data_IF_180500502626
#
_entry.id   IF_180500502626
#
_cell.length_a   1.000
_cell.length_b   1.000
_cell.length_c   1.000
_cell.angle_alpha   90.00
_cell.angle_beta   90.00
_cell.angle_gamma   90.00
#
_symmetry.space_group_name_H-M   'P 1'
#
loop_
_entity.id
_entity.type
_entity.pdbx_description
1 polymer ?
#
# COMPACT_ATOMS: atom_id res chain seq x y z
N UNK A 1 6.27 19.95 -5.63
CA UNK A 1 6.43 20.50 -4.19
C UNK A 1 8.01 20.56 -3.89
N UNK A 2 7.65 22.01 -3.23
CA UNK A 2 9.71 22.55 -2.93
C UNK A 2 9.48 22.41 -1.57
N UNK A 3 10.77 21.79 -0.52
CA UNK A 3 10.52 21.92 0.55
C UNK A 3 11.90 22.51 1.45
N UNK A 4 11.92 22.93 2.08
CA UNK A 4 13.05 23.61 2.82
C UNK A 4 13.83 22.76 2.89
N UNK A 5 15.22 23.41 2.56
CA UNK A 5 16.81 22.32 2.80
C UNK A 5 16.71 22.37 4.98
N UNK A 6 16.97 21.36 5.62
CA UNK A 6 17.43 21.47 6.69
C UNK A 6 18.96 21.47 7.06
N UNK A 7 19.47 22.37 7.58
CA UNK A 7 20.77 22.77 7.56
C UNK A 7 21.55 22.33 9.28
N UNK A 8 20.99 22.39 10.06
CA UNK A 8 21.24 21.89 10.97
C UNK A 8 21.42 20.59 11.76
N UNK A 9 22.35 19.47 12.55
CA UNK A 9 22.07 18.46 13.18
C UNK A 9 20.74 18.26 14.08
N UNK A 10 20.67 19.53 14.93
CA UNK A 10 19.26 19.32 15.48
C UNK A 10 18.14 19.07 14.77
N UNK A 11 17.74 19.98 13.53
CA UNK A 11 16.67 19.84 12.37
C UNK A 11 16.98 18.92 11.38
N UNK A 12 17.68 18.13 11.72
CA UNK A 12 17.84 16.93 10.88
C UNK A 12 17.29 15.80 11.72
N UNK A 13 17.79 15.88 12.77
CA UNK A 13 17.43 14.83 13.57
C UNK A 13 16.18 14.86 14.88
N UNK A 14 15.36 16.24 14.67
CA UNK A 14 14.33 16.52 15.60
C UNK A 14 13.15 16.51 14.83
N UNK A 15 13.05 17.31 13.36
CA UNK A 15 12.44 17.28 12.53
C UNK A 15 11.11 16.40 12.17
N UNK A 16 9.99 16.60 11.44
CA UNK A 16 9.36 15.84 10.89
C UNK A 16 7.97 16.60 9.72
N UNK A 17 8.42 16.51 8.35
CA UNK A 17 7.44 16.92 7.17
C UNK A 17 5.80 16.85 8.17
N UNK A 18 5.03 17.64 7.86
CA UNK A 18 3.52 18.14 8.62
C UNK A 18 3.06 18.91 7.16
N UNK A 19 1.89 18.32 7.25
CA UNK A 19 1.00 19.34 6.50
C UNK A 19 0.03 20.14 6.81
N UNK A 20 0.06 21.23 6.46
CA UNK A 20 -0.74 22.81 7.27
C UNK A 20 -1.49 23.10 5.71
N UNK A 21 -2.72 22.86 6.53
CA UNK A 21 -3.89 23.62 5.66
C UNK A 21 -3.93 24.98 6.04
N UNK A 22 -3.09 25.58 4.56
CA UNK A 22 -3.81 26.98 4.39
C UNK A 22 -4.74 27.45 3.32
N UNK A 23 -5.39 28.37 4.21
CA UNK A 23 -6.58 28.80 3.49
C UNK A 23 -7.38 28.34 2.12
N UNK A 24 -6.21 27.96 1.04
CA UNK A 24 -6.33 27.69 -0.51
C UNK A 24 -5.46 26.51 -1.10
N UNK A 25 -4.74 25.85 -0.15
CA UNK A 25 -3.89 24.63 -0.54
C UNK A 25 -2.63 24.09 0.35
N UNK A 26 -2.73 22.85 0.84
CA UNK A 26 -1.88 21.95 1.99
C UNK A 26 -0.33 22.57 1.42
N UNK A 27 0.01 22.73 2.54
CA UNK A 27 1.80 23.19 2.65
C UNK A 27 2.71 21.94 3.03
N UNK A 28 3.81 22.10 2.89
CA UNK A 28 4.26 20.78 3.78
C UNK A 28 5.46 22.26 4.63
N UNK A 29 5.64 21.88 5.66
CA UNK A 29 5.89 22.21 6.46
C UNK A 29 7.45 21.69 7.66
N UNK A 30 8.63 22.12 7.68
CA UNK A 30 8.75 21.04 9.30
C UNK A 30 8.80 21.37 10.29
N UNK A 31 8.21 20.88 11.42
CA UNK A 31 7.66 20.75 12.67
C UNK A 31 8.93 19.77 13.49
N UNK A 32 9.47 20.48 14.52
CA UNK A 32 10.32 19.97 15.63
C UNK A 32 9.43 19.11 16.22
N UNK A 33 10.24 17.84 16.91
CA UNK A 33 9.39 17.36 18.24
C UNK A 33 10.16 17.87 19.58
N UNK A 34 9.71 18.43 20.39
CA UNK A 34 10.18 19.04 21.08
C UNK A 34 11.46 18.10 22.08
N UNK A 35 10.72 16.94 22.00
CA UNK A 35 11.53 15.84 23.29
C UNK A 35 13.20 15.62 22.15
N UNK A 36 12.81 15.47 20.93
CA UNK A 36 14.15 14.79 20.13
C UNK A 36 14.56 16.00 19.84
N UNK A 37 14.70 17.37 19.85
CA UNK A 37 15.06 18.59 19.94
C UNK A 37 15.80 18.68 21.65
N UNK A 38 15.74 18.53 22.38
CA UNK A 38 15.74 18.93 23.64
C UNK A 38 17.14 17.89 23.68
N UNK A 39 16.83 15.98 23.43
CA UNK A 39 17.62 15.01 23.50
C UNK A 39 18.80 15.79 22.70
N UNK A 40 18.76 15.45 21.50
CA UNK A 40 19.88 16.29 20.34
C UNK A 40 21.03 17.48 20.95
N UNK A 41 20.40 18.15 21.50
CA UNK A 41 20.72 19.04 21.37
C UNK A 41 21.53 19.09 23.00
N UNK A 42 21.39 18.58 24.23
CA UNK A 42 21.81 17.90 24.95
C UNK A 42 23.86 17.17 24.80
N UNK A 43 23.34 16.57 23.88
CA UNK A 43 23.62 15.51 23.21
C UNK A 43 24.92 16.47 22.34
N UNK A 44 24.70 17.13 21.59
CA UNK A 44 25.70 18.20 20.73
C UNK A 44 26.35 19.00 21.91
N UNK A 45 25.50 19.57 22.82
CA UNK A 45 26.84 20.51 23.98
C UNK A 45 27.81 19.67 24.45
N UNK A 46 28.11 18.66 24.32
CA UNK A 46 29.02 17.60 24.63
C UNK A 46 29.93 17.66 23.84
N UNK A 47 30.09 18.69 22.60
CA UNK A 47 30.98 18.76 21.20
C UNK A 47 32.06 17.38 20.79
N UNK A 48 30.81 16.65 20.51
CA UNK A 48 31.53 15.21 19.99
C UNK A 48 31.54 15.05 18.27
N UNK A 49 30.60 15.75 17.89
CA UNK A 49 30.57 15.84 16.17
C UNK A 49 30.02 16.65 15.67
N UNK A 50 30.66 17.51 14.74
CA UNK A 50 29.59 18.38 13.99
C UNK A 50 28.88 17.46 12.27
N UNK A 51 29.49 16.49 12.30
CA UNK A 51 29.02 15.54 11.15
C UNK A 51 28.22 14.88 11.21
N UNK A 52 27.08 14.97 10.08
CA UNK A 52 25.79 14.54 9.44
C UNK A 52 25.62 12.62 9.91
N UNK A 53 26.83 12.36 8.80
CA UNK A 53 26.94 11.15 8.76
C UNK A 53 27.65 10.19 9.86
N UNK A 54 28.19 10.65 11.06
CA UNK A 54 28.64 10.43 12.48
C UNK A 54 27.45 10.19 12.99
N UNK A 55 26.02 11.11 13.48
CA UNK A 55 25.12 11.04 14.10
C UNK A 55 23.96 9.86 13.53
N UNK A 56 23.99 10.26 11.96
CA UNK A 56 23.46 9.06 11.66
C UNK A 56 23.97 7.62 11.74
N UNK A 57 25.11 7.38 11.49
CA UNK A 57 25.55 5.84 12.70
C UNK A 57 26.00 5.97 13.78
N UNK A 58 25.81 6.86 14.61
CA UNK A 58 25.77 7.21 16.07
C UNK A 58 24.29 6.58 16.59
N UNK A 59 23.13 6.96 15.85
CA UNK A 59 21.70 6.61 16.12
C UNK A 59 21.54 4.84 15.67
N UNK A 60 21.74 4.96 14.55
CA UNK A 60 21.92 2.94 14.05
C UNK A 60 22.52 2.32 15.05
N UNK A 61 23.81 2.45 15.60
CA UNK A 61 24.44 1.43 16.65
C UNK A 61 23.67 1.31 17.63
N UNK A 62 23.14 2.44 18.18
CA UNK A 62 21.74 2.67 19.18
C UNK A 62 21.02 1.66 19.20
N UNK A 63 20.29 1.76 17.73
CA UNK A 63 19.45 0.98 17.44
C UNK A 63 19.13 -0.37 17.38
N UNK A 64 20.59 -0.57 17.13
CA UNK A 64 20.57 -1.86 16.75
C UNK A 64 21.21 -2.68 18.06
N UNK A 65 21.73 -2.04 18.80
CA UNK A 65 22.10 -2.35 20.16
C UNK A 65 20.80 -3.90 20.98
N UNK A 66 21.22 -4.24 22.15
CA UNK A 66 20.34 -5.20 22.29
C UNK A 66 20.65 -4.59 24.34
N UNK A 67 19.64 -4.47 24.90
CA UNK A 67 17.85 -3.84 24.38
C UNK A 67 18.26 -2.50 22.98
N UNK A 68 17.24 -2.27 22.27
CA UNK A 68 17.56 -1.17 21.76
C UNK A 68 16.99 0.17 21.84
N UNK A 69 17.76 1.65 22.21
CA UNK A 69 17.29 2.64 22.93
C UNK A 69 16.23 3.01 21.71
N UNK A 70 15.03 3.24 22.85
CA UNK A 70 13.42 3.49 21.49
C UNK A 70 13.75 4.76 20.73
N UNK A 71 14.26 6.06 21.46
CA UNK A 71 15.21 7.41 21.35
C UNK A 71 15.86 7.36 19.69
N UNK A 72 16.51 6.46 19.24
CA UNK A 72 17.33 6.15 18.58
C UNK A 72 16.33 5.63 16.98
N UNK A 73 15.43 5.11 16.97
CA UNK A 73 14.64 4.80 16.06
C UNK A 73 14.25 6.15 16.32
N UNK A 74 13.51 6.99 16.69
CA UNK A 74 12.62 8.53 16.26
C UNK A 74 13.80 9.49 15.68
N UNK A 75 14.64 9.88 15.92
CA UNK A 75 15.84 10.14 15.76
C UNK A 75 16.11 9.79 14.15
N UNK A 76 16.35 8.65 14.30
CA UNK A 76 16.71 8.14 12.72
C UNK A 76 15.29 7.83 11.82
N UNK A 77 14.13 8.21 12.47
CA UNK A 77 12.96 8.52 11.17
C UNK A 77 13.16 9.74 10.99
N UNK A 78 13.04 10.99 11.78
CA UNK A 78 13.52 12.28 11.86
C UNK A 78 14.38 12.48 10.54
N UNK A 79 15.46 12.39 10.45
CA UNK A 79 16.55 11.77 9.99
C UNK A 79 16.30 11.44 8.20
N UNK A 80 15.40 10.49 8.26
CA UNK A 80 15.08 9.48 7.00
C UNK A 80 13.82 10.81 6.19
N UNK A 81 13.39 11.13 6.87
CA UNK A 81 11.78 12.28 6.56
C UNK A 81 12.09 12.49 5.09
N UNK A 82 12.96 13.38 4.86
CA UNK A 82 13.36 14.00 3.32
C UNK A 82 14.15 12.50 2.55
N UNK A 83 14.18 11.40 2.94
CA UNK A 83 14.38 10.67 2.17
C UNK A 83 13.01 10.22 1.74
N UNK A 84 12.12 10.23 2.83
CA UNK A 84 11.21 9.57 2.11
C UNK A 84 9.80 10.08 1.77
N UNK A 85 10.06 12.06 1.33
CA UNK A 85 10.16 12.91 1.04
C UNK A 85 10.16 12.47 -0.87
N UNK A 86 11.52 12.70 -0.78
CA UNK A 86 12.33 12.11 -2.16
C UNK A 86 11.73 10.50 -2.88
N UNK A 87 11.53 9.70 -2.16
CA UNK A 87 11.10 7.81 -2.69
C UNK A 87 9.89 8.29 -2.65
N UNK A 88 8.79 9.22 -2.29
CA UNK A 88 7.56 9.99 -3.00
C UNK A 88 7.43 9.81 -4.46
N UNK A 89 8.69 10.88 -4.27
CA UNK A 89 8.36 11.41 -5.91
C UNK A 89 9.16 10.42 -7.14
N UNK A 90 10.72 9.60 -6.63
CA UNK A 90 10.83 8.52 -7.53
C UNK A 90 9.69 7.56 -7.87
N UNK A 91 9.13 6.86 -7.00
CA UNK A 91 8.16 5.86 -7.33
C UNK A 91 6.85 6.42 -8.18
N UNK A 92 6.84 7.62 -7.55
CA UNK A 92 4.89 8.17 -8.73
C UNK A 92 5.59 8.09 -9.96
N UNK A 93 7.01 8.69 -10.01
CA UNK A 93 7.81 8.92 -11.30
C UNK A 93 7.97 6.98 -11.87
N UNK A 94 7.86 6.52 -11.11
CA UNK A 94 8.14 4.84 -11.76
C UNK A 94 7.05 3.99 -11.84
N UNK A 95 6.16 4.42 -11.07
CA UNK A 95 4.59 3.53 -10.64
C UNK A 95 3.89 4.49 -10.62
N UNK A 96 3.26 5.28 -11.62
CA UNK A 96 1.96 6.28 -11.85
C UNK A 96 0.63 5.45 -11.28
N UNK A 97 0.04 5.29 -10.38
CA UNK A 97 -1.49 5.14 -9.92
C UNK A 97 -2.31 5.80 -10.16
N UNK A 98 -3.46 5.71 -10.81
CA UNK A 98 -4.44 6.92 -11.39
C UNK A 98 -4.90 7.02 -9.71
N UNK A 99 -5.39 6.69 -9.36
CA UNK A 99 -6.06 6.82 -7.64
C UNK A 99 -5.10 7.15 -7.11
N UNK A 100 -3.45 7.75 -6.76
CA UNK A 100 -2.67 7.68 -5.97
C UNK A 100 -1.95 9.45 -6.08
N UNK A 101 -2.42 10.06 -5.25
CA UNK A 101 -1.70 11.01 -4.87
C UNK A 101 -0.52 10.89 -5.15
N UNK A 102 0.75 12.31 -4.86
CA UNK A 102 2.26 12.06 -4.53
C UNK A 102 2.49 11.84 -2.43
N UNK A 103 1.38 11.98 -1.92
CA UNK A 103 1.43 11.99 -0.91
C UNK A 103 1.11 10.88 -0.29
N UNK A 104 0.24 9.86 -1.58
CA UNK A 104 0.09 8.56 -0.80
C UNK A 104 1.50 7.96 -0.55
N UNK A 105 1.89 7.85 -1.75
CA UNK A 105 3.83 7.47 -1.83
C UNK A 105 4.43 7.80 -0.62
N UNK A 106 4.30 8.94 -0.53
CA UNK A 106 5.13 10.01 0.97
C UNK A 106 4.64 9.45 2.05
N UNK A 107 2.90 9.03 2.75
CA UNK A 107 2.84 8.43 3.72
C UNK A 107 2.99 6.34 3.28
N UNK A 108 3.41 6.22 2.79
CA UNK A 108 3.47 4.61 2.15
C UNK A 108 5.14 4.57 2.69
N UNK A 109 5.87 5.66 1.91
CA UNK A 109 6.92 5.59 2.35
C UNK A 109 7.75 5.71 4.39
N UNK A 110 6.76 6.24 4.51
CA UNK A 110 7.03 6.95 5.96
C UNK A 110 6.25 5.58 6.51
N UNK A 111 5.35 5.22 6.59
CA UNK A 111 5.02 3.75 7.39
C UNK A 111 5.72 2.83 7.22
N UNK A 112 6.59 2.71 5.80
CA UNK A 112 7.59 1.13 6.01
C UNK A 112 8.44 1.56 6.87
N UNK A 113 9.15 2.91 6.49
CA UNK A 113 10.29 3.29 7.41
C UNK A 113 10.28 3.07 8.74
N UNK A 114 8.96 3.44 9.23
CA UNK A 114 8.40 3.23 10.66
C UNK A 114 8.91 2.08 11.28
N UNK A 115 8.35 1.42 10.84
CA UNK A 115 7.63 0.05 11.12
C UNK A 115 8.69 -0.91 11.11
N UNK A 116 9.65 -1.07 9.75
CA UNK A 116 11.02 -2.12 9.61
C UNK A 116 12.27 -1.56 9.49
N UNK A 117 12.27 -0.08 10.19
CA UNK A 117 13.18 0.39 10.10
C UNK A 117 14.93 -0.33 10.22
N UNK A 118 14.82 -0.63 11.71
CA UNK A 118 16.12 -1.82 11.40
C UNK A 118 16.41 -2.90 10.91
N UNK A 119 15.17 -3.35 10.48
CA UNK A 119 15.04 -4.77 9.15
C UNK A 119 15.82 -4.03 7.93
N UNK A 120 15.28 -2.37 7.43
CA UNK A 120 15.78 -1.96 6.48
C UNK A 120 17.46 -1.55 6.47
N UNK A 121 17.92 -1.48 7.77
CA UNK A 121 19.14 -0.92 7.89
C UNK A 121 20.03 -2.09 8.13
N UNK A 122 19.74 -3.55 9.09
CA UNK A 122 20.57 -4.18 9.88
C UNK A 122 21.51 -4.28 8.62
N UNK A 123 21.66 -4.42 7.20
CA UNK A 123 23.15 -4.71 6.65
C UNK A 123 23.97 -3.94 6.29
N UNK A 124 23.95 -2.39 6.58
CA UNK A 124 24.22 -1.28 5.99
C UNK A 124 25.70 -1.63 6.46
N UNK A 125 26.14 -1.03 5.34
CA UNK A 125 27.66 -1.09 5.53
C UNK A 125 28.24 0.37 5.16
N UNK A 126 29.32 1.03 5.92
CA UNK A 126 29.60 2.71 5.85
C UNK A 126 30.71 3.12 5.15
N UNK A 127 31.51 1.81 4.36
CA UNK A 127 32.51 1.66 3.48
C UNK A 127 31.87 2.33 1.94
N UNK A 128 30.43 1.61 1.75
CA UNK A 128 30.28 1.56 0.52
C UNK A 128 29.34 2.92 0.38
N UNK A 129 28.68 3.36 0.94
CA UNK A 129 27.54 4.39 0.79
C UNK A 129 27.64 4.99 2.35
N UNK A 130 26.79 6.25 2.20
CA UNK A 130 26.22 6.97 3.13
C UNK A 130 24.55 6.59 3.14
N UNK A 131 24.75 6.75 5.15
CA UNK A 131 22.94 6.02 5.39
C UNK A 131 22.26 6.33 4.86
N UNK A 132 21.94 8.01 3.98
CA UNK A 132 20.22 8.56 3.17
C UNK A 132 20.56 7.44 2.32
N UNK A 133 21.87 7.70 1.50
CA UNK A 133 21.33 6.82 -0.14
C UNK A 133 21.53 5.73 0.46
N UNK A 134 21.49 4.64 1.30
CA UNK A 134 21.49 3.09 1.67
C UNK A 134 19.91 3.32 2.10
N UNK A 135 19.22 4.10 2.80
CA UNK A 135 18.14 3.88 3.27
C UNK A 135 16.86 4.29 2.00
N UNK A 136 17.52 5.38 1.44
CA UNK A 136 16.74 5.73 -0.04
C UNK A 136 16.46 4.48 -0.30
N UNK A 137 17.52 3.82 -0.91
CA UNK A 137 17.54 2.89 -1.73
C UNK A 137 16.32 1.28 -1.26
N UNK A 138 16.67 1.23 0.14
CA UNK A 138 15.96 0.45 0.57
C UNK A 138 14.46 0.14 0.72
N UNK A 139 14.15 1.76 0.86
CA UNK A 139 12.96 2.33 1.14
C UNK A 139 12.32 2.23 -0.50
N UNK A 140 12.81 2.81 -1.54
CA UNK A 140 12.39 2.74 -2.86
C UNK A 140 11.96 1.09 -2.79
N UNK A 141 12.78 0.05 -3.07
CA UNK A 141 12.39 -0.99 -3.53
C UNK A 141 11.18 -1.72 -2.44
N UNK A 142 11.39 -1.66 -1.07
CA UNK A 142 10.26 -1.21 -0.54
C UNK A 142 8.71 -1.23 -0.30
N UNK A 143 8.41 0.15 -0.90
CA UNK A 143 7.74 0.86 -1.33
C UNK A 143 7.27 0.64 -2.85
N UNK A 144 8.41 0.40 -3.57
CA UNK A 144 7.61 -0.69 -5.16
C UNK A 144 7.48 -1.99 -4.94
N UNK A 145 7.68 -2.39 -3.76
CA UNK A 145 7.50 -4.01 -3.63
C UNK A 145 5.87 -4.00 -3.13
N UNK A 146 5.31 -3.10 -1.85
CA UNK A 146 4.12 -3.40 -1.53
C UNK A 146 3.17 -2.28 -2.63
N UNK A 147 3.39 -1.58 -3.29
CA UNK A 147 2.52 -0.84 -4.19
C UNK A 147 2.28 -1.53 -4.94
N UNK A 148 3.10 -2.71 -5.41
CA UNK A 148 2.96 -4.39 -6.60
C UNK A 148 2.32 -5.15 -6.34
N UNK A 149 2.23 -5.40 -4.93
CA UNK A 149 1.42 -6.47 -4.24
C UNK A 149 -0.49 -6.09 -5.08
N UNK A 150 -0.72 -7.35 -5.96
CA UNK A 150 -1.68 -7.49 -6.36
C UNK A 150 -1.97 -7.11 -7.45
N UNK A 151 -0.93 -6.10 -8.29
CA UNK A 151 -0.53 -6.13 -10.04
C UNK A 151 0.90 -6.21 -10.31
N UNK A 152 0.93 -7.73 -9.78
CA UNK A 152 2.53 -8.80 -10.56
C UNK A 152 2.20 -8.88 -12.04
N UNK A 153 0.94 -8.82 -12.83
CA UNK A 153 0.86 -8.56 -14.03
C UNK A 153 1.79 -6.91 -14.39
N UNK A 154 1.47 -5.94 -14.26
CA UNK A 154 2.43 -4.61 -14.92
C UNK A 154 3.55 -5.15 -14.76
N UNK A 155 4.34 -5.58 -13.59
CA UNK A 155 5.92 -5.72 -13.56
C UNK A 155 6.39 -6.52 -14.94
N UNK A 156 5.23 -7.50 -15.57
CA UNK A 156 5.75 -7.87 -16.81
C UNK A 156 5.61 -7.19 -17.99
N UNK A 157 6.27 -7.53 -18.83
CA UNK A 157 6.21 -7.10 -20.69
C UNK A 157 5.02 -8.42 -20.92
N UNK A 158 4.12 -8.12 -21.43
CA UNK A 158 2.87 -9.03 -22.35
C UNK A 158 3.33 -10.37 -22.71
N UNK A 159 4.72 -10.55 -23.03
CA UNK A 159 5.42 -12.03 -23.37
C UNK A 159 5.41 -12.45 -21.76
N UNK A 160 6.28 -11.67 -21.00
CA UNK A 160 6.77 -12.78 -19.91
C UNK A 160 5.81 -12.87 -18.84
N UNK A 161 4.30 -11.79 -18.97
CA UNK A 161 3.20 -12.13 -18.03
C UNK A 161 3.25 -13.61 -18.96
N UNK A 162 2.92 -13.50 -20.30
CA UNK A 162 2.02 -15.12 -20.94
C UNK A 162 3.02 -16.08 -20.66
N UNK A 163 3.92 -16.04 -20.64
CA UNK A 163 4.93 -16.88 -19.84
C UNK A 163 5.45 -17.71 -18.65
N UNK A 164 5.29 -16.20 -17.83
CA UNK A 164 4.98 -16.58 -16.32
C UNK A 164 3.58 -17.39 -15.23
N UNK A 165 2.03 -17.43 -16.94
CA UNK A 165 1.09 -17.82 -16.49
C UNK A 165 1.42 -19.39 -16.39
N UNK A 166 0.77 -20.06 -15.29
CA UNK A 166 0.06 -21.44 -14.61
C UNK A 166 -0.79 -21.64 -15.60
N UNK A 167 -1.20 -22.92 -16.25
CA UNK A 167 -2.37 -23.21 -16.99
C UNK A 167 -3.67 -23.36 -16.34
N UNK A 168 -3.63 -23.59 -14.95
CA UNK A 168 -4.80 -23.10 -13.68
C UNK A 168 -5.12 -21.48 -13.82
N UNK A 169 -4.29 -20.40 -13.99
CA UNK A 169 -4.97 -19.80 -14.02
C UNK A 169 -5.32 -18.60 -15.01
N UNK A 170 -4.81 -19.35 -16.44
CA UNK A 170 -4.94 -19.09 -17.40
C UNK A 170 -6.27 -19.77 -18.10
N UNK A 171 -6.63 -20.75 -17.49
CA UNK A 171 -8.44 -21.36 -17.59
C UNK A 171 -8.97 -20.39 -16.72
N UNK A 172 -8.58 -20.26 -15.53
CA UNK A 172 -9.87 -19.11 -14.77
C UNK A 172 -9.90 -18.39 -15.22
N UNK A 173 -8.66 -17.37 -15.50
CA UNK A 173 -8.96 -16.24 -16.80
C UNK A 173 -10.02 -16.38 -17.96
N UNK A 174 -9.81 -17.12 -18.38
CA UNK A 174 -10.83 -17.42 -19.52
C UNK A 174 -12.05 -17.86 -19.36
N UNK A 175 -12.62 -18.90 -18.69
CA UNK A 175 -13.37 -18.59 -17.70
C UNK A 175 -14.47 -17.54 -17.36
N UNK A 176 -14.03 -16.66 -16.66
CA UNK A 176 -14.72 -15.27 -16.35
C UNK A 176 -14.72 -14.94 -17.60
N UNK A 177 -14.75 -14.34 -18.78
CA UNK A 177 -15.07 -14.11 -19.73
C UNK A 177 -16.02 -14.56 -20.65
N UNK A 178 -16.32 -15.93 -20.13
CA UNK A 178 -17.12 -16.80 -20.70
C UNK A 178 -17.38 -17.48 -21.96
N UNK A 179 -15.87 -17.77 -22.44
CA UNK A 179 -15.93 -18.35 -23.43
C UNK A 179 -16.12 -20.06 -24.01
N UNK A 180 -16.71 -20.02 -24.80
CA UNK A 180 -16.87 -21.68 -25.07
C UNK A 180 -16.21 -22.64 -25.38
N UNK A 181 -16.03 -23.68 -24.20
CA UNK A 181 -15.19 -24.46 -24.23
C UNK A 181 -14.09 -25.00 -24.98
N UNK A 182 -14.76 -25.00 -26.61
CA UNK A 182 -13.84 -25.28 -27.56
C UNK A 182 -13.20 -23.90 -28.02
N UNK A 183 -13.60 -22.85 -28.08
CA UNK A 183 -12.48 -21.49 -28.03
C UNK A 183 -11.44 -21.45 -26.98
N UNK A 184 -11.75 -21.95 -25.62
CA UNK A 184 -10.84 -21.73 -24.49
C UNK A 184 -9.58 -22.86 -24.94
N UNK A 185 -10.52 -23.88 -25.47
CA UNK A 185 -8.96 -24.81 -25.79
C UNK A 185 -8.02 -24.60 -26.93
N UNK A 186 -8.58 -23.68 -27.74
CA UNK A 186 -7.88 -23.32 -29.06
C UNK A 186 -6.82 -22.39 -27.82
N UNK A 187 -6.95 -21.52 -27.17
CA UNK A 187 -6.31 -20.34 -26.55
C UNK A 187 -5.02 -20.84 -25.65
N UNK A 188 -5.47 -21.90 -24.60
CA UNK A 188 -4.73 -22.92 -23.91
C UNK A 188 -3.77 -23.58 -24.68
N UNK A 189 -3.87 -23.63 -26.47
CA UNK A 189 -2.59 -25.18 -27.44
C UNK A 189 -2.18 -24.20 -27.50
N UNK A 190 -2.83 -22.52 -27.87
CA UNK A 190 -1.54 -21.80 -28.75
C UNK A 190 -0.95 -20.95 -27.30
N UNK A 191 -1.25 -20.87 -26.28
CA UNK A 191 -0.18 -20.58 -25.37
C UNK A 191 0.61 -21.78 -24.82
N UNK A 192 0.34 -23.19 -25.00
CA UNK A 192 1.22 -24.23 -24.78
C UNK A 192 2.32 -23.97 -25.69
N UNK A 193 1.85 -23.85 -27.23
CA UNK A 193 2.87 -23.68 -28.25
C UNK A 193 3.85 -22.46 -28.37
N UNK A 194 3.43 -21.64 -27.94
CA UNK A 194 4.69 -20.21 -27.08
C UNK A 194 4.70 -20.69 -26.62
N UNK A 195 4.62 -21.64 -25.38
CA UNK A 195 5.86 -21.44 -24.12
C UNK A 195 6.88 -22.67 -24.28
N UNK A 196 6.38 -23.29 -25.30
CA UNK A 196 7.55 -24.86 -25.89
C UNK A 196 8.40 -23.74 -26.76
N UNK A 197 8.14 -23.27 -27.56
CA UNK A 197 9.15 -22.57 -28.68
C UNK A 197 9.83 -21.39 -28.33
N UNK A 198 8.95 -20.37 -27.84
CA UNK A 198 9.72 -19.28 -27.18
C UNK A 198 10.63 -19.29 -25.95
N UNK A 199 11.87 -18.96 -26.52
CA UNK A 199 12.63 -19.08 -25.13
C UNK A 199 13.38 -18.00 -24.66
N UNK A 200 13.60 -17.82 -23.66
CA UNK A 200 14.00 -15.79 -23.47
C UNK A 200 15.30 -16.59 -23.27
N UNK A 201 16.06 -15.28 -24.06
CA UNK A 201 17.02 -14.90 -23.84
C UNK A 201 18.02 -14.70 -22.66
N UNK A 202 18.93 -15.79 -21.49
CA UNK A 202 19.16 -15.51 -20.83
C UNK A 202 20.07 -13.98 -20.03
N UNK A 203 20.66 -13.67 -20.76
CA UNK A 203 21.16 -12.46 -21.08
C UNK A 203 19.92 -11.00 -20.60
N UNK A 204 18.71 -10.76 -20.97
CA UNK A 204 17.95 -10.15 -20.77
C UNK A 204 16.99 -10.01 -18.97
N UNK A 205 17.00 -9.39 -18.28
CA UNK A 205 16.02 -9.56 -17.25
C UNK A 205 14.91 -9.92 -17.40
N UNK A 206 14.28 -11.31 -16.64
CA UNK A 206 13.20 -11.93 -17.09
C UNK A 206 11.93 -11.46 -17.25
N UNK A 207 11.60 -10.05 -17.18
CA UNK A 207 10.70 -9.07 -16.74
C UNK A 207 10.27 -8.77 -17.82
N UNK A 208 11.17 -8.52 -19.03
CA UNK A 208 11.02 -7.47 -19.75
C UNK A 208 11.51 -8.45 -21.41
N UNK A 209 10.73 -9.36 -21.78
CA UNK A 209 10.86 -10.56 -22.79
C UNK A 209 10.41 -9.20 -23.79
N UNK A 210 11.19 -9.62 -25.01
CA UNK A 210 10.91 -9.12 -26.33
C UNK A 210 9.62 -10.00 -27.17
N UNK A 211 8.50 -8.86 -27.88
CA UNK A 211 7.93 -9.69 -28.74
C UNK A 211 8.45 -10.99 -29.66
N UNK A 212 7.98 -12.11 -29.78
CA UNK A 212 8.30 -12.82 -30.63
C UNK A 212 8.46 -12.16 -32.21
N UNK A 213 9.44 -12.92 -32.66
CA UNK A 213 9.93 -12.44 -33.89
C UNK A 213 8.96 -13.35 -35.16
N UNK A 214 8.72 -12.60 -36.57
CA UNK A 214 7.71 -13.23 -37.25
C UNK A 214 8.14 -15.01 -37.22
N UNK A 215 9.80 -15.24 -37.40
CA UNK A 215 9.91 -16.73 -37.29
C UNK A 215 9.89 -17.72 -36.25
N UNK A 216 9.66 -17.08 -35.10
CA UNK A 216 9.02 -17.70 -33.94
C UNK A 216 7.70 -17.76 -33.76
N UNK A 217 7.09 -17.10 -34.26
CA UNK A 217 5.63 -16.89 -34.87
C UNK A 217 5.06 -17.87 -35.61
N UNK A 218 5.89 -18.10 -37.02
CA UNK A 218 5.42 -19.05 -37.47
C UNK A 218 6.11 -20.69 -37.12
N UNK A 219 6.87 -20.51 -36.23
CA UNK A 219 7.04 -22.15 -35.58
C UNK A 219 5.92 -21.89 -34.66
N UNK A 220 5.50 -21.03 -34.10
CA UNK A 220 4.09 -21.70 -33.13
C UNK A 220 3.08 -21.85 -34.09
N UNK A 221 2.75 -21.43 -35.07
CA UNK A 221 1.62 -21.56 -36.00
C UNK A 221 1.58 -23.20 -37.10
N UNK A 222 2.70 -23.20 -37.15
CA UNK A 222 3.15 -24.96 -37.97
C UNK A 222 2.82 -25.95 -36.41
N UNK A 223 3.59 -25.55 -35.61
CA UNK A 223 3.27 -26.36 -34.37
C UNK A 223 2.10 -26.69 -33.69
N UNK A 224 0.85 -25.71 -34.14
CA UNK A 224 -0.34 -25.76 -33.43
C UNK A 224 -1.30 -26.13 -34.41
N UNK A 225 -1.52 -26.06 -35.55
CA UNK A 225 -1.63 -27.04 -37.14
C UNK A 225 -1.24 -28.60 -36.51
N UNK A 226 -0.11 -28.43 -36.42
CA UNK A 226 -0.06 -30.55 -36.13
C UNK A 226 -0.55 -30.89 -35.35
N UNK A 227 -0.25 -30.05 -33.80
CA UNK A 227 -1.22 -29.98 -32.19
C UNK A 227 -2.67 -30.51 -32.41
N UNK A 228 -3.31 -29.42 -33.40
CA UNK A 228 -4.64 -29.27 -32.74
C UNK A 228 -5.53 -30.94 -33.79
N UNK A 229 -4.77 -31.29 -35.14
CA UNK A 229 -5.13 -32.33 -35.74
C UNK A 229 -5.27 -33.97 -34.78
N UNK A 230 -4.82 -33.22 -33.42
CA UNK A 230 -5.06 -34.39 -32.24
C UNK A 230 -6.39 -34.33 -31.31
N UNK A 231 -6.93 -32.91 -31.68
CA UNK A 231 -8.49 -32.31 -30.87
C UNK A 231 -9.11 -32.43 -32.14
N UNK A 232 -10.19 -33.35 -31.43
CA UNK A 232 -11.70 -33.49 -32.33
C UNK A 232 -12.64 -32.00 -32.35
N UNK A 233 -11.86 -31.16 -31.71
CA UNK A 233 -12.85 -29.68 -31.51
C UNK A 233 -12.33 -28.38 -32.27
N UNK A 234 -11.34 -28.70 -32.95
CA UNK A 234 -10.64 -27.54 -33.46
C UNK A 234 -10.46 -27.93 -34.97
N UNK A 235 -11.53 -27.28 -35.74
CA UNK A 235 -11.27 -27.68 -37.12
C UNK A 235 -10.78 -27.05 -37.72
N UNK A 236 -10.63 -25.72 -38.26
CA UNK A 236 -9.65 -25.05 -38.91
C UNK A 236 -8.36 -24.54 -39.04
N UNK A 237 -7.84 -24.34 -40.20
CA UNK A 237 -6.23 -24.40 -39.83
C UNK A 237 -6.10 -22.71 -39.90
N UNK A 238 -5.22 -22.40 -38.95
CA UNK A 238 -4.51 -21.29 -38.02
C UNK A 238 -3.77 -20.29 -38.96
N UNK A 239 -3.61 -18.97 -39.39
CA UNK A 239 -2.77 -18.17 -39.98
C UNK A 239 -1.84 -17.08 -38.34
N UNK A 240 -0.78 -17.25 -38.64
CA UNK A 240 0.03 -16.63 -37.78
C UNK A 240 -0.78 -15.10 -37.42
N UNK A 241 -1.58 -14.80 -37.83
CA UNK A 241 -2.05 -13.41 -37.62
C UNK A 241 -3.34 -13.72 -36.41
N UNK A 242 -4.19 -15.01 -36.40
CA UNK A 242 -4.83 -15.31 -35.50
C UNK A 242 -4.17 -16.32 -34.83
N UNK A 243 -3.13 -16.94 -34.58
CA UNK A 243 -2.24 -17.24 -33.45
C UNK A 243 -1.59 -16.08 -32.26
N UNK A 244 -1.52 -14.98 -33.39
CA UNK A 244 -1.17 -13.81 -32.77
C UNK A 244 -1.89 -13.24 -31.78
N UNK A 245 -3.72 -13.13 -32.20
CA UNK A 245 -4.78 -12.72 -31.85
C UNK A 245 -4.89 -13.67 -30.51
N UNK A 246 -5.10 -14.80 -30.50
CA UNK A 246 -4.78 -15.62 -29.72
C UNK A 246 -3.77 -15.77 -28.39
N UNK A 247 -2.88 -15.38 -28.86
CA UNK A 247 -1.96 -15.62 -27.59
C UNK A 247 -2.21 -13.40 -26.92
N UNK A 248 -2.48 -12.38 -27.97
CA UNK A 248 -2.73 -11.30 -27.31
C UNK A 248 -4.18 -11.23 -26.16
N UNK A 249 -5.00 -12.33 -26.88
CA UNK A 249 -6.31 -12.29 -26.00
C UNK A 249 -6.37 -12.86 -24.51
N UNK A 250 -5.20 -14.01 -24.80
CA UNK A 250 -4.92 -14.59 -23.48
C UNK A 250 -3.80 -13.34 -22.13
N UNK A 251 -3.10 -12.63 -22.98
CA UNK A 251 -2.70 -11.51 -21.85
C UNK A 251 -3.72 -10.79 -21.72
N UNK A 252 -4.20 -10.26 -22.69
CA UNK A 252 -5.60 -9.19 -22.38
C UNK A 252 -6.57 -9.92 -20.89
N UNK A 253 -6.72 -11.28 -21.22
CA UNK A 253 -7.68 -11.58 -20.57
C UNK A 253 -6.83 -12.17 -19.03
N UNK A 254 -6.25 -12.24 -18.70
CA UNK A 254 -5.25 -12.93 -17.84
C UNK A 254 -4.81 -11.54 -17.20
N UNK A 255 -4.41 -10.29 -18.01
CA UNK A 255 -4.27 -8.71 -16.88
C UNK A 255 -5.32 -8.37 -16.34
N UNK A 256 -6.23 -8.42 -17.36
CA UNK A 256 -8.21 -7.62 -16.52
C UNK A 256 -8.40 -8.75 -15.46
N UNK A 257 -8.30 -10.04 -15.46
CA UNK A 257 -8.41 -10.96 -14.26
C UNK A 257 -7.11 -10.86 -13.15
N UNK A 258 -6.37 -10.21 -13.13
CA UNK A 258 -5.21 -9.61 -12.23
C UNK A 258 -5.28 -8.56 -11.61
N UNK A 259 -6.21 -7.51 -12.35
CA UNK A 259 -6.75 -6.33 -11.55
C UNK A 259 -7.58 -6.85 -10.10
N UNK A 260 -6.93 -6.82 -9.41
CA UNK A 260 -8.08 -6.61 -8.12
C UNK A 260 -7.84 -5.45 -7.94
N UNK A 261 -9.73 -4.68 -7.39
CA UNK A 261 -9.92 -3.75 -7.55
C UNK A 261 -9.29 -3.04 -5.95
N UNK A 262 -8.08 -1.99 -5.73
CA UNK A 262 -7.33 -1.49 -4.65
C UNK A 262 -8.58 -1.50 -3.17
N UNK A 263 -9.57 -1.04 -4.19
CA UNK A 263 -10.67 -0.78 -2.98
C UNK A 263 -12.47 -0.47 -4.57
N UNK A 264 -13.13 -1.78 -4.21
CA UNK A 264 -14.49 -1.10 -4.77
C UNK A 264 -15.02 -0.41 -4.32
N UNK A 265 -15.19 0.56 -4.45
CA UNK A 265 -16.58 1.68 -3.89
C UNK A 265 -17.34 1.14 -3.85
N UNK A 266 -18.14 1.06 -3.16
CA UNK A 266 -19.60 0.60 -2.87
C UNK A 266 -20.40 1.24 -3.73
N UNK A 267 -20.03 2.72 -4.16
CA UNK A 267 -20.64 3.50 -5.47
C UNK A 267 -20.37 2.83 -6.97
N UNK A 268 -19.73 1.59 -6.88
CA UNK A 268 -19.28 1.08 -8.37
C UNK A 268 -20.33 0.57 -9.05
N UNK A 269 -21.40 1.15 -9.77
CA UNK A 269 -22.44 0.31 -10.00
C UNK A 269 -22.00 -0.11 -11.16
N UNK A 270 -21.37 -0.80 -11.82
CA UNK A 270 -20.50 -1.55 -12.71
C UNK A 270 -20.10 -2.51 -12.10
N UNK A 271 -19.88 -2.83 -10.82
CA UNK A 271 -19.48 -4.24 -10.23
C UNK A 271 -20.33 -5.22 -8.87
N UNK A 272 -21.46 -4.53 -9.60
CA UNK A 272 -22.49 -5.45 -8.11
C UNK A 272 -23.48 -6.51 -9.13
N UNK A 273 -23.06 -7.34 -9.31
CA UNK A 273 -24.18 -8.65 -9.36
C UNK A 273 -24.92 -8.28 -8.04
N UNK A 274 -26.42 -7.89 -8.76
CA UNK A 274 -27.78 -7.69 -7.87
C UNK A 274 -27.58 -8.96 -7.07
N UNK A 275 -27.14 -9.79 -6.59
CA UNK A 275 -27.49 -10.62 -5.86
C UNK A 275 -26.56 -10.60 -4.32
N UNK A 276 -25.79 -9.81 -4.71
CA UNK A 276 -24.82 -9.38 -3.21
C UNK A 276 -25.18 -8.35 -2.33
N UNK A 277 -26.51 -7.27 -3.23
CA UNK A 277 -26.82 -6.67 -1.88
C UNK A 277 -28.11 -6.94 -1.18
N UNK A 278 -28.52 -7.92 -1.55
CA UNK A 278 -29.96 -8.96 -1.15
C UNK A 278 -28.85 -9.92 -0.08
N UNK A 279 -28.09 -10.15 0.83
CA UNK A 279 -27.69 -11.16 1.21
C UNK A 279 -27.01 -10.39 2.57
N UNK A 280 -26.88 -9.28 2.76
CA UNK A 280 -26.08 -8.36 3.81
C UNK A 280 -27.55 -8.06 4.96
N UNK A 281 -27.50 -8.90 6.32
CA UNK A 281 -28.66 -8.70 7.26
C UNK A 281 -28.71 -7.52 7.24
N UNK A 282 -29.89 -6.94 6.96
CA UNK A 282 -30.31 -5.52 7.57
C UNK A 282 -30.25 -6.07 8.85
N UNK A 283 -29.46 -5.37 9.88
CA UNK A 283 -29.63 -5.55 11.21
C UNK A 283 -30.71 -3.93 11.50
N UNK A 284 -31.46 -3.73 11.38
CA UNK A 284 -31.86 -2.72 11.51
C UNK A 284 -32.49 -2.94 13.14
N UNK A 285 -31.63 -3.08 13.88
CA UNK A 285 -31.85 -2.85 15.28
C UNK A 285 -32.37 -1.32 15.61
N UNK A 286 -33.78 -1.10 15.38
CA UNK A 286 -34.57 -0.35 15.91
C UNK A 286 -33.82 0.76 16.93
N UNK A 287 -33.31 1.90 16.62
CA UNK A 287 -32.65 2.58 17.44
C UNK A 287 -34.03 3.01 18.35
N UNK A 288 -34.75 3.29 18.33
CA UNK A 288 -35.68 3.57 19.23
C UNK A 288 -36.14 2.45 20.12
N UNK A 289 -35.67 0.89 20.19
CA UNK A 289 -35.82 -0.14 20.97
C UNK A 289 -34.61 0.19 22.41
N UNK A 290 -33.32 0.21 21.74
CA UNK A 290 -32.27 0.97 22.51
C UNK A 290 -32.38 1.85 23.03
N UNK A 291 -33.30 2.85 22.37
CA UNK A 291 -33.25 4.39 23.36
C UNK A 291 -33.98 3.88 24.80
N UNK A 292 -35.36 3.39 24.46
CA UNK A 292 -35.97 2.95 25.20
C UNK A 292 -35.84 1.79 26.43
N UNK A 293 -35.10 1.19 26.26
CA UNK A 293 -34.81 -0.02 26.98
C UNK A 293 -33.16 1.14 27.83
N UNK A 294 -32.36 1.90 27.13
CA UNK A 294 -31.59 2.71 27.81
C UNK A 294 -32.29 3.65 29.12
N UNK A 295 -32.96 4.43 28.45
CA UNK A 295 -34.38 5.37 29.39
C UNK A 295 -34.99 4.74 30.71
N UNK A 296 -35.00 3.13 29.85
CA UNK A 296 -35.77 2.19 31.59
C UNK A 296 -34.64 2.37 32.39
N UNK A 297 -33.80 1.53 32.04
CA UNK A 297 -32.33 1.36 32.77
C UNK A 297 -31.80 2.52 33.62
N UNK A 298 -31.66 3.79 32.93
CA UNK A 298 -31.55 4.99 33.44
C UNK A 298 -32.51 5.24 34.82
N UNK A 299 -33.91 5.49 34.00
CA UNK A 299 -34.65 5.83 35.02
C UNK A 299 -34.90 5.34 36.50
N UNK A 300 -34.60 3.96 36.22
CA UNK A 300 -34.58 2.95 38.09
C UNK A 300 -33.20 3.29 38.23
N UNK A 301 -32.44 3.47 37.56
CA UNK A 301 -30.73 3.74 38.65
C UNK A 301 -30.74 4.80 38.77
N UNK A 302 -31.42 6.02 38.33
CA UNK A 302 -31.68 7.25 39.01
C UNK A 302 -32.51 7.00 40.26
N UNK A 303 -33.67 6.48 40.14
CA UNK A 303 -34.65 6.60 41.26
C UNK A 303 -34.17 5.64 42.45
N UNK A 304 -33.15 4.59 42.68
CA UNK A 304 -32.73 3.94 43.36
C UNK A 304 -31.55 4.63 44.09
N UNK A 305 -31.31 5.83 43.49
CA UNK A 305 -29.84 7.24 44.16
C UNK A 305 -30.62 7.85 45.45
N UNK A 306 -30.24 8.19 46.62
CA UNK A 306 -30.77 9.04 47.58
C UNK A 306 -31.16 10.25 46.83
N UNK A 307 -31.75 11.08 47.58
CA UNK A 307 -32.41 12.25 46.95
C UNK A 307 -31.74 13.53 46.66
N UNK A 308 -30.62 13.23 47.77
CA UNK A 308 -29.74 14.43 47.27
C UNK A 308 -28.88 14.47 45.91
N UNK A 309 -28.56 12.76 45.98
CA UNK A 309 -27.49 12.36 44.79
C UNK A 309 -28.63 12.57 43.12
N UNK A 310 -29.68 12.77 43.39
CA UNK A 310 -30.61 12.68 42.14
C UNK A 310 -30.78 14.24 42.01
N UNK A 311 -30.94 15.12 42.93
CA UNK A 311 -31.10 16.43 43.04
C UNK A 311 -29.56 17.10 42.43
N UNK A 312 -28.92 16.74 42.49
CA UNK A 312 -27.13 17.33 42.47
C UNK A 312 -26.79 16.97 40.86
N UNK A 313 -27.48 15.22 40.47
CA UNK A 313 -27.10 14.99 39.02
C UNK A 313 -28.27 15.56 38.47
N UNK A 314 -29.43 16.03 38.62
CA UNK A 314 -30.24 16.76 37.94
C UNK A 314 -29.81 18.12 37.40
N UNK A 315 -29.30 18.99 38.68
CA UNK A 315 -28.58 20.30 38.20
C UNK A 315 -27.42 20.38 37.62
N UNK A 316 -26.50 19.08 37.78
CA UNK A 316 -25.42 19.27 36.90
C UNK A 316 -25.60 18.99 35.49
N UNK A 317 -26.22 17.78 35.08
CA UNK A 317 -26.38 17.29 33.42
C UNK A 317 -28.47 17.85 33.37
N UNK A 318 -28.95 18.28 33.73
CA UNK A 318 -30.56 18.74 33.45
C UNK A 318 -30.32 20.11 32.91
N UNK A 319 -29.65 21.17 34.02
CA UNK A 319 -29.51 22.76 34.27
C UNK A 319 -27.89 23.24 33.80
N UNK A 320 -27.20 21.80 33.38
CA UNK A 320 -25.59 22.65 33.09
C UNK A 320 -24.99 23.30 34.39
N UNK A 321 -25.01 23.00 35.11
CA UNK A 321 -24.59 23.95 36.41
C UNK A 321 -23.22 23.60 36.56
N UNK A 322 -22.60 24.44 37.07
CA UNK A 322 -20.71 24.34 37.24
C UNK A 322 -21.29 23.80 39.12
N UNK A 323 -19.89 22.88 39.26
CA UNK A 323 -20.05 21.86 40.54
C UNK A 323 -19.70 23.59 41.74
N UNK A 324 -19.40 24.55 41.13
CA UNK A 324 -19.24 25.50 42.49
C UNK A 324 -20.51 25.87 42.92
N UNK A 325 -21.47 26.22 41.52
CA UNK A 325 -22.51 26.62 42.10
C UNK A 325 -23.78 25.41 42.82
N UNK A 326 -23.31 24.48 42.42
CA UNK A 326 -24.24 23.22 42.90
C UNK A 326 -23.68 23.16 44.68
N UNK A 327 -22.60 23.87 44.86
CA UNK A 327 -21.98 23.40 46.28
C UNK A 327 -22.66 24.34 46.93
N UNK A 328 -23.19 25.60 46.45
CA UNK A 328 -23.46 26.83 47.39
C UNK A 328 -24.94 26.34 47.41
N UNK A 329 -25.88 25.21 46.83
CA UNK A 329 -27.18 24.93 47.32
C UNK A 329 -27.37 24.00 48.42
N UNK A 330 -26.34 23.14 48.20
CA UNK A 330 -26.17 22.18 49.05
C UNK A 330 -25.38 22.24 50.54
N UNK A 331 -24.89 23.54 50.67
CA UNK A 331 -24.02 23.98 52.00
C UNK A 331 -23.24 22.78 52.14
N UNK A 332 -22.07 22.42 51.19
CA UNK A 332 -20.69 21.82 51.73
C UNK A 332 -19.73 22.97 51.43
#
# INVERSE_FOLDING_TARGET
MSIRKRKTIVEMFSTFLNLIDSKNYPILDWSANPKLERNIRTIIEQDISNDEEFWARYWLRALLQNPPLFLAKEHLLAYLEDSCYWVAGIVQRKIAIQDFTWMDYWQIARTIAANDLSKLLAHYNSETSRLKTYAQMRITSAVIDKIRVGREPEKYSDWAWLRSLTKKSLIQALYKVNFPDWQQSCHLLAWHCFKEIYTPNKKLQNHKLAPPTSQELELITVRYNELRKKYQDISDDVTVQEIQTLLYTCVKVSRENSKLPLVSSLDNKNNISDDLINYLPQEEIDPEEQFLALREVLSQAFAALPESSQKMLILEHALELKQTDIQLIFNF
#
